data_IF_694906160865
#
_entry.id   IF_694906160865
#
_cell.length_a   1.000
_cell.length_b   1.000
_cell.length_c   1.000
_cell.angle_alpha   90.00
_cell.angle_beta   90.00
_cell.angle_gamma   90.00
#
_symmetry.space_group_name_H-M   'P 1'
#
loop_
_entity.id
_entity.type
_entity.pdbx_description
1 polymer ?
#
# COMPACT_ATOMS: atom_id res chain seq x y z
N UNK A 1 29.16 -27.29 -21.93
CA UNK A 1 27.65 -27.65 -20.72
C UNK A 1 27.57 -26.35 -20.93
N UNK A 2 26.40 -25.98 -21.25
CA UNK A 2 25.75 -24.51 -20.49
C UNK A 2 24.82 -24.71 -19.69
N UNK A 3 26.12 -23.61 -18.22
CA UNK A 3 25.27 -23.17 -17.02
C UNK A 3 24.30 -22.50 -17.20
N UNK A 4 22.96 -23.09 -17.29
CA UNK A 4 21.65 -22.21 -17.67
C UNK A 4 21.72 -21.56 -15.98
N UNK A 5 22.17 -20.26 -15.77
CA UNK A 5 22.40 -20.05 -14.22
C UNK A 5 20.37 -20.08 -14.32
N UNK A 6 19.81 -20.64 -13.54
CA UNK A 6 18.60 -20.38 -12.92
C UNK A 6 18.33 -19.68 -12.10
N UNK A 7 18.01 -18.70 -11.94
CA UNK A 7 17.41 -18.18 -10.89
C UNK A 7 15.82 -18.08 -10.71
N UNK A 8 15.68 -18.32 -9.01
CA UNK A 8 14.31 -18.00 -8.84
C UNK A 8 13.73 -16.48 -8.55
N UNK A 9 12.40 -15.73 -7.82
CA UNK A 9 11.74 -14.59 -8.18
C UNK A 9 11.60 -13.91 -6.87
N UNK A 10 11.63 -12.87 -6.93
CA UNK A 10 11.17 -11.84 -5.50
C UNK A 10 9.77 -11.01 -5.98
N UNK A 11 8.59 -11.18 -6.19
CA UNK A 11 7.64 -10.82 -6.24
C UNK A 11 7.25 -9.35 -4.79
N UNK A 12 6.92 -8.29 -5.07
CA UNK A 12 6.13 -7.42 -4.14
C UNK A 12 4.84 -7.67 -3.92
N UNK A 13 4.69 -7.74 -2.84
CA UNK A 13 3.46 -7.74 -2.25
C UNK A 13 2.68 -5.73 -1.55
N UNK A 14 1.86 -6.12 -1.34
CA UNK A 14 1.12 -5.01 -0.58
C UNK A 14 1.55 -4.26 0.55
N UNK A 15 2.56 -4.87 0.51
CA UNK A 15 3.42 -4.46 2.20
C UNK A 15 5.05 -4.97 2.41
N UNK A 16 5.53 -5.76 1.87
CA UNK A 16 7.12 -6.77 1.65
C UNK A 16 6.89 -7.01 0.57
N UNK A 17 8.46 -8.02 0.44
CA UNK A 17 9.03 -8.44 -0.44
C UNK A 17 8.60 -9.77 -0.46
N UNK A 18 8.29 -11.14 -1.13
CA UNK A 18 8.31 -12.22 -0.89
C UNK A 18 9.23 -12.95 -1.79
N UNK A 19 9.91 -13.99 -1.40
CA UNK A 19 10.98 -14.70 -2.25
C UNK A 19 9.92 -16.17 -2.57
N UNK A 20 10.26 -16.52 -3.90
CA UNK A 20 9.38 -17.41 -4.26
C UNK A 20 10.41 -18.23 -5.29
N UNK A 21 10.84 -19.50 -4.81
CA UNK A 21 11.69 -20.24 -4.28
C UNK A 21 11.43 -21.42 -5.86
N UNK A 22 10.73 -20.32 -7.15
CA UNK A 22 10.72 -21.88 -8.25
C UNK A 22 10.99 -20.97 -9.48
N UNK A 23 11.92 -22.01 -10.10
CA UNK A 23 12.94 -21.68 -11.19
C UNK A 23 12.11 -21.11 -12.40
N UNK A 24 12.22 -19.64 -13.17
CA UNK A 24 11.16 -19.21 -13.92
C UNK A 24 11.90 -18.45 -14.97
N UNK A 25 11.83 -18.36 -16.03
CA UNK A 25 12.43 -16.90 -16.57
C UNK A 25 12.13 -15.83 -16.32
N UNK A 26 12.70 -14.82 -16.75
CA UNK A 26 12.17 -13.18 -15.92
C UNK A 26 10.31 -13.11 -16.48
N UNK A 27 10.04 -13.25 -17.17
CA UNK A 27 8.90 -12.99 -18.02
C UNK A 27 7.92 -14.13 -17.28
N UNK A 28 7.85 -15.24 -16.99
CA UNK A 28 7.16 -16.35 -15.79
C UNK A 28 7.65 -15.70 -14.85
N UNK A 29 7.99 -15.41 -14.51
CA UNK A 29 8.23 -14.96 -12.75
C UNK A 29 7.24 -13.28 -13.13
N UNK A 30 7.45 -12.75 -13.22
CA UNK A 30 6.78 -11.72 -13.81
C UNK A 30 5.27 -11.65 -13.94
N UNK A 31 4.59 -12.69 -14.38
CA UNK A 31 3.58 -13.11 -14.59
C UNK A 31 2.78 -14.16 -13.81
N UNK A 32 3.62 -14.65 -12.94
CA UNK A 32 3.54 -15.53 -11.87
C UNK A 32 3.36 -13.94 -10.59
N UNK A 33 4.00 -13.26 -10.23
CA UNK A 33 3.59 -12.10 -9.56
C UNK A 33 2.62 -11.54 -9.41
N UNK A 34 1.87 -11.21 -10.99
CA UNK A 34 1.18 -9.99 -11.31
C UNK A 34 -0.21 -10.95 -10.69
N UNK A 35 -0.68 -12.41 -10.72
CA UNK A 35 -1.22 -13.31 -11.06
C UNK A 35 -1.40 -13.34 -9.33
N UNK A 36 -0.63 -13.74 -8.22
CA UNK A 36 -0.45 -14.18 -7.56
C UNK A 36 -0.25 -12.66 -6.02
N UNK A 37 0.33 -11.65 -6.63
CA UNK A 37 1.07 -10.51 -5.80
C UNK A 37 0.42 -9.19 -6.56
N UNK A 38 1.63 -8.40 -6.68
CA UNK A 38 1.83 -6.84 -7.17
C UNK A 38 2.64 -7.21 -8.35
N UNK A 39 3.71 -7.54 -8.59
CA UNK A 39 4.39 -7.38 -9.33
C UNK A 39 6.15 -8.08 -8.80
N UNK A 40 6.49 -8.02 -9.81
CA UNK A 40 8.41 -8.53 -9.22
C UNK A 40 8.74 -6.94 -8.55
N UNK A 41 10.04 -7.45 -7.48
CA UNK A 41 10.34 -6.12 -6.43
C UNK A 41 10.80 -5.36 -7.24
N UNK A 42 10.68 -3.67 -6.93
CA UNK A 42 11.36 -2.39 -7.46
C UNK A 42 12.00 -2.11 -6.26
N UNK A 43 13.03 -1.87 -6.28
CA UNK A 43 13.81 -1.45 -5.32
C UNK A 43 14.23 0.42 -5.66
N UNK A 44 13.74 1.29 -4.87
CA UNK A 44 13.63 2.86 -5.15
C UNK A 44 14.77 3.24 -4.25
N UNK A 45 15.13 2.61 -2.79
CA UNK A 45 15.55 3.62 -1.76
C UNK A 45 16.63 2.52 -0.79
N UNK A 46 17.75 2.63 -0.22
CA UNK A 46 18.55 1.65 1.02
C UNK A 46 17.35 0.61 1.46
N UNK A 47 16.06 1.41 2.53
CA UNK A 47 14.91 0.88 2.99
C UNK A 47 14.30 -0.65 2.21
N UNK A 48 14.42 -0.37 0.68
CA UNK A 48 14.38 -1.77 -0.42
C UNK A 48 14.93 -2.46 -0.49
N UNK A 49 16.34 -2.21 -0.56
CA UNK A 49 17.21 -3.30 -0.64
C UNK A 49 17.67 -3.95 0.83
N UNK A 50 17.46 -3.23 1.56
CA UNK A 50 17.69 -4.44 2.85
C UNK A 50 16.43 -5.39 3.15
N UNK A 51 15.28 -4.79 2.89
CA UNK A 51 14.19 -5.76 3.08
C UNK A 51 14.47 -6.47 1.92
N UNK A 52 14.35 -6.44 0.89
CA UNK A 52 14.37 -7.46 -0.09
C UNK A 52 15.91 -8.39 0.23
N UNK A 53 16.85 -8.30 0.46
CA UNK A 53 17.69 -8.90 0.84
C UNK A 53 17.73 -10.12 1.73
N UNK A 54 16.70 -9.25 3.40
CA UNK A 54 16.17 -9.95 4.04
C UNK A 54 15.29 -11.28 3.39
N UNK A 55 14.24 -10.26 2.86
CA UNK A 55 13.05 -11.46 2.38
C UNK A 55 13.59 -12.46 1.65
N UNK A 56 14.92 -12.67 0.82
CA UNK A 56 15.54 -13.36 -0.20
C UNK A 56 16.33 -13.87 1.00
N UNK A 57 16.28 -14.13 2.10
CA UNK A 57 17.23 -14.84 2.95
C UNK A 57 18.89 -15.03 2.84
N UNK A 58 19.26 -13.79 2.34
CA UNK A 58 20.30 -13.53 1.96
C UNK A 58 21.04 -14.42 0.16
N UNK A 59 19.94 -14.95 -0.28
CA UNK A 59 19.87 -15.23 -2.02
C UNK A 59 20.52 -14.35 -2.87
N UNK A 60 21.80 -14.36 -3.30
CA UNK A 60 21.91 -13.61 -4.69
C UNK A 60 20.94 -13.60 -5.79
N UNK A 61 20.71 -14.72 -6.01
CA UNK A 61 20.47 -15.25 -7.32
C UNK A 61 18.44 -14.94 -7.80
N UNK A 62 18.48 -13.87 -7.58
CA UNK A 62 16.88 -13.59 -7.73
C UNK A 62 16.16 -12.85 -8.73
N UNK A 63 15.45 -12.76 -9.70
CA UNK A 63 14.36 -11.72 -10.38
C UNK A 63 13.94 -10.89 -9.80
N UNK A 64 13.96 -9.63 -10.10
CA UNK A 64 13.39 -7.92 -9.57
C UNK A 64 12.90 -7.68 -10.93
N UNK A 65 11.93 -6.71 -10.62
CA UNK A 65 11.21 -6.23 -11.78
C UNK A 65 12.26 -5.33 -12.51
N UNK A 66 13.44 -4.99 -12.45
CA UNK A 66 14.55 -4.15 -13.25
C UNK A 66 14.62 -5.17 -14.51
N UNK A 67 14.00 -4.38 -15.67
CA UNK A 67 14.32 -4.70 -17.07
C UNK A 67 14.78 -4.02 -18.36
N UNK A 68 15.45 -4.11 -19.19
CA UNK A 68 15.98 -3.57 -19.97
C UNK A 68 14.80 -3.33 -21.65
N UNK A 69 14.22 -2.23 -21.41
CA UNK A 69 13.72 -1.65 -22.72
C UNK A 69 14.43 -1.06 -23.96
N UNK A 70 15.43 -1.71 -24.86
CA UNK A 70 15.73 -1.36 -25.44
C UNK A 70 16.84 -0.11 -25.07
N UNK A 71 18.03 -0.65 -24.32
CA UNK A 71 18.84 0.46 -23.74
C UNK A 71 18.92 0.97 -22.97
N UNK A 72 17.07 1.22 -22.10
CA UNK A 72 16.50 2.21 -21.26
C UNK A 72 16.18 1.15 -20.02
N UNK A 73 16.52 0.51 -18.96
CA UNK A 73 15.95 0.51 -17.75
C UNK A 73 14.92 0.83 -17.32
N UNK A 74 14.10 -0.05 -17.13
CA UNK A 74 13.04 0.13 -16.42
C UNK A 74 12.15 -0.84 -15.06
N UNK A 75 11.36 -0.29 -14.41
CA UNK A 75 10.83 -1.09 -13.98
C UNK A 75 9.33 -1.62 -14.12
N UNK A 76 9.07 -2.77 -14.13
CA UNK A 76 8.35 -4.32 -14.31
C UNK A 76 6.57 -3.39 -13.16
N UNK A 77 6.73 -2.81 -11.92
CA UNK A 77 5.94 -2.31 -11.81
C UNK A 77 6.02 -0.93 -12.01
N UNK A 78 4.73 -0.57 -12.81
CA UNK A 78 4.56 1.13 -13.31
C UNK A 78 4.19 1.92 -12.07
N UNK A 79 4.16 3.07 -12.03
CA UNK A 79 3.67 4.28 -11.10
C UNK A 79 2.43 3.96 -10.58
N UNK A 80 1.73 3.00 -11.54
CA UNK A 80 0.10 3.08 -11.06
C UNK A 80 0.27 1.82 -10.15
N UNK A 81 0.95 2.34 -9.08
CA UNK A 81 0.61 1.39 -7.80
C UNK A 81 -0.76 1.21 -7.63
N UNK A 82 -1.33 0.33 -7.21
CA UNK A 82 -2.86 0.09 -6.73
C UNK A 82 -3.31 1.17 -5.76
N UNK A 83 -4.09 1.63 -5.68
CA UNK A 83 -4.53 2.66 -5.34
C UNK A 83 -5.19 1.53 -4.03
N UNK A 84 -4.96 1.62 -3.11
CA UNK A 84 -5.65 0.48 -1.80
C UNK A 84 -6.94 1.03 -1.65
N UNK A 85 -7.92 1.23 -1.40
CA UNK A 85 -9.37 1.89 -1.60
C UNK A 85 -9.24 1.37 0.12
N UNK A 86 -9.33 1.80 1.28
CA UNK A 86 -9.93 1.43 2.43
C UNK A 86 -11.34 2.17 2.78
N UNK A 87 -12.28 1.76 3.08
CA UNK A 87 -13.22 2.69 4.12
C UNK A 87 -13.11 2.58 5.00
N UNK A 88 -13.07 4.19 5.55
CA UNK A 88 -12.66 3.95 7.37
C UNK A 88 -14.35 4.54 7.78
N UNK A 89 -14.34 4.06 8.99
CA UNK A 89 -15.53 4.30 9.86
C UNK A 89 -14.71 5.57 11.00
N UNK A 90 -15.24 6.37 11.14
CA UNK A 90 -14.88 7.24 11.73
C UNK A 90 -16.37 8.01 12.91
N UNK A 91 -16.26 7.95 14.14
CA UNK A 91 -16.80 8.10 14.95
C UNK A 91 -16.33 9.55 15.64
N UNK A 92 -17.40 10.56 15.08
CA UNK A 92 -17.24 12.30 15.99
C UNK A 92 -17.15 12.39 17.23
N UNK A 93 -16.30 12.59 17.89
CA UNK A 93 -16.99 13.17 19.62
C UNK A 93 -18.05 14.55 19.61
N UNK A 94 -18.44 15.31 18.43
CA UNK A 94 -19.42 15.93 18.57
C UNK A 94 -20.57 15.94 17.29
N UNK A 95 -21.78 15.92 17.35
CA UNK A 95 -22.31 15.90 16.27
C UNK A 95 -22.56 17.17 15.20
N UNK A 96 -21.88 18.04 16.11
CA UNK A 96 -21.88 19.65 15.33
C UNK A 96 -21.29 19.61 14.20
N UNK A 97 -20.08 18.98 14.64
CA UNK A 97 -18.38 18.91 13.70
C UNK A 97 -19.23 18.27 12.48
N UNK A 98 -18.62 19.57 11.62
CA UNK A 98 -18.99 19.03 9.78
C UNK A 98 -17.82 18.01 9.48
N UNK A 99 -17.58 16.62 8.99
CA UNK A 99 -16.57 16.36 9.07
C UNK A 99 -15.88 16.81 7.65
N UNK A 100 -16.95 17.24 6.31
CA UNK A 100 -16.89 17.31 4.97
C UNK A 100 -16.09 18.92 5.04
N UNK A 101 -16.12 19.97 6.13
CA UNK A 101 -15.30 20.94 6.27
C UNK A 101 -13.69 21.03 6.06
N UNK A 102 -13.20 21.56 5.15
CA UNK A 102 -11.44 21.60 4.66
C UNK A 102 -10.66 21.41 5.45
N UNK A 103 -11.27 22.21 6.95
CA UNK A 103 -10.26 21.93 7.97
C UNK A 103 -10.55 20.82 9.01
N UNK A 104 -11.28 20.26 9.17
CA UNK A 104 -11.71 19.38 9.50
C UNK A 104 -11.50 18.06 8.62
N UNK A 105 -11.99 17.99 7.78
CA UNK A 105 -11.53 16.65 6.59
C UNK A 105 -9.88 16.48 6.91
N UNK A 106 -8.96 17.57 6.26
CA UNK A 106 -7.82 17.28 6.34
C UNK A 106 -7.02 17.60 7.86
N UNK A 107 -7.43 17.71 8.68
CA UNK A 107 -6.90 17.28 10.42
C UNK A 107 -7.32 16.06 10.55
N UNK A 108 -8.26 15.03 9.75
CA UNK A 108 -8.43 13.80 10.25
C UNK A 108 -7.10 12.94 9.13
N UNK A 109 -7.05 13.86 7.82
CA UNK A 109 -6.13 12.98 7.17
C UNK A 109 -4.48 13.23 7.65
N UNK A 110 -4.00 14.22 8.83
CA UNK A 110 -3.14 14.05 8.91
C UNK A 110 -3.36 12.97 9.92
N UNK A 111 -4.33 13.11 10.99
CA UNK A 111 -3.95 12.20 12.05
C UNK A 111 -3.89 10.77 11.52
N UNK A 112 -4.70 10.48 10.77
CA UNK A 112 -4.77 9.12 9.98
C UNK A 112 -2.59 8.89 9.64
N UNK A 113 -2.65 9.90 9.00
CA UNK A 113 -1.13 9.79 8.34
C UNK A 113 -0.12 9.25 9.45
N UNK A 114 -0.18 10.23 10.24
CA UNK A 114 0.33 10.03 11.72
C UNK A 114 0.66 8.80 12.49
N UNK A 115 -0.98 8.20 12.56
CA UNK A 115 -0.88 6.91 12.99
C UNK A 115 -0.55 6.25 12.11
N UNK A 116 -1.17 5.80 10.97
CA UNK A 116 -0.47 4.47 10.15
C UNK A 116 1.10 5.14 10.12
N UNK A 117 1.83 6.07 10.12
CA UNK A 117 3.56 6.12 10.21
C UNK A 117 4.18 5.69 10.77
N UNK A 118 3.20 5.95 11.92
CA UNK A 118 3.26 4.82 13.86
C UNK A 118 3.17 3.43 13.59
N UNK A 119 2.40 3.25 13.08
CA UNK A 119 1.98 1.31 13.24
C UNK A 119 2.54 0.64 12.21
N UNK A 120 2.93 1.21 10.97
CA UNK A 120 3.74 0.70 9.23
C UNK A 120 4.95 1.38 9.52
N UNK A 121 5.62 1.61 10.58
CA UNK A 121 7.16 1.69 10.60
C UNK A 121 8.09 1.41 9.30
N UNK A 122 8.68 2.24 8.70
CA UNK A 122 9.72 2.34 7.45
C UNK A 122 9.18 2.65 6.57
N UNK A 123 7.85 3.28 6.14
CA UNK A 123 7.24 2.94 5.27
C UNK A 123 6.84 4.92 4.71
N UNK A 124 7.21 5.08 3.50
CA UNK A 124 6.48 6.50 3.02
C UNK A 124 5.28 5.96 2.23
N UNK A 125 4.07 6.48 2.45
CA UNK A 125 2.57 6.11 1.89
C UNK A 125 2.11 7.80 1.69
N UNK A 126 1.49 7.88 0.52
CA UNK A 126 0.45 9.16 0.47
C UNK A 126 -0.81 8.97 0.95
N UNK A 127 -1.74 9.58 1.58
CA UNK A 127 -3.11 9.84 1.87
C UNK A 127 -4.09 10.62 1.30
N UNK A 128 -4.75 10.17 0.77
CA UNK A 128 -5.34 11.25 -0.35
C UNK A 128 -7.37 10.76 0.10
N UNK A 129 -7.96 11.78 0.43
CA UNK A 129 -9.76 11.23 -0.10
C UNK A 129 -9.87 10.80 -1.16
N UNK A 130 -10.92 9.83 -1.36
CA UNK A 130 -11.71 9.80 -2.53
C UNK A 130 -13.03 10.52 -2.42
N UNK A 131 -13.18 11.67 -3.34
CA UNK A 131 -14.77 12.18 -2.95
C UNK A 131 -15.47 11.52 -4.00
N UNK A 132 -16.98 11.03 -3.27
CA UNK A 132 -18.12 10.64 -4.28
C UNK A 132 -18.45 11.85 -5.49
N UNK A 133 -19.59 11.45 -6.13
CA UNK A 133 -20.10 11.61 -7.00
C UNK A 133 -20.64 13.01 -7.12
N UNK A 134 -21.15 12.71 -5.34
CA UNK A 134 -21.95 14.06 -4.79
C UNK A 134 -20.87 15.50 -4.59
N UNK A 135 -19.09 15.13 -4.85
CA UNK A 135 -17.99 15.64 -4.23
C UNK A 135 -17.83 16.00 -2.74
N UNK A 136 -18.55 14.93 -2.38
CA UNK A 136 -18.77 14.75 -0.29
C UNK A 136 -17.17 13.83 -0.24
N UNK A 137 -16.70 13.52 1.11
CA UNK A 137 -16.13 12.60 1.29
C UNK A 137 -16.50 11.82 2.41
N UNK A 138 -17.40 12.28 3.38
CA UNK A 138 -17.81 11.44 4.19
C UNK A 138 -19.70 11.62 4.31
N UNK A 139 -19.92 10.22 4.50
CA UNK A 139 -21.26 9.91 4.46
C UNK A 139 -21.91 9.54 5.52
N UNK A 140 -22.97 9.75 6.19
CA UNK A 140 -23.60 9.51 7.78
C UNK A 140 -24.14 7.94 7.48
N UNK A 141 -23.68 7.24 7.69
CA UNK A 141 -23.82 5.64 7.51
C UNK A 141 -25.80 5.74 7.85
N UNK A 142 -26.23 5.20 7.66
CA UNK A 142 -27.50 4.90 8.14
C UNK A 142 -27.52 3.80 9.03
N UNK A 143 -28.57 3.53 9.82
CA UNK A 143 -28.55 2.88 10.81
C UNK A 143 -28.57 1.37 10.54
N UNK A 144 -29.25 1.30 8.80
CA UNK A 144 -29.91 -0.37 8.62
C UNK A 144 -28.53 -0.38 6.99
N UNK A 145 -27.91 0.45 6.67
CA UNK A 145 -26.88 0.23 5.50
C UNK A 145 -25.81 -0.65 5.82
N UNK A 146 -25.56 -1.84 5.95
CA UNK A 146 -24.65 -2.59 6.18
C UNK A 146 -24.43 -2.31 4.46
N UNK A 147 -23.06 -2.10 4.54
CA UNK A 147 -22.76 -1.68 3.02
C UNK A 147 -22.57 -3.12 2.09
N UNK A 148 -23.06 -3.05 1.57
CA UNK A 148 -22.92 -4.31 0.58
C UNK A 148 -21.35 -4.39 0.19
N UNK A 149 -21.23 -5.54 0.19
CA UNK A 149 -19.75 -5.65 0.48
C UNK A 149 -19.30 -5.42 -0.97
N UNK A 150 -18.68 -4.39 -0.99
CA UNK A 150 -17.71 -4.04 -2.33
C UNK A 150 -17.11 -5.25 -3.11
N UNK A 151 -17.50 -5.85 -4.08
CA UNK A 151 -16.89 -6.38 -4.66
C UNK A 151 -15.59 -7.25 -4.89
N UNK A 152 -14.22 -6.27 -3.95
CA UNK A 152 -13.28 -6.74 -3.95
C UNK A 152 -12.32 -6.49 -2.08
N UNK A 153 -11.94 -7.42 -1.86
CA UNK A 153 -11.55 -8.06 -0.53
C UNK A 153 -10.87 -6.35 0.42
N UNK A 154 -11.34 -5.17 0.81
CA UNK A 154 -10.88 -4.68 1.56
C UNK A 154 -11.05 -4.78 2.85
N UNK A 155 -10.30 -4.75 3.91
CA UNK A 155 -10.04 -4.66 5.21
C UNK A 155 -11.02 -3.57 6.17
N UNK A 156 -12.32 -4.21 6.94
CA UNK A 156 -12.79 -2.93 7.55
C UNK A 156 -11.70 -2.63 8.57
N UNK A 157 -11.52 -1.62 8.94
CA UNK A 157 -10.77 -0.46 9.88
C UNK A 157 -11.31 0.47 10.64
N UNK A 158 -11.69 0.09 11.49
CA UNK A 158 -11.86 0.88 13.01
C UNK A 158 -11.59 1.88 13.71
N UNK A 159 -11.10 3.17 13.25
CA UNK A 159 -10.65 3.90 14.10
C UNK A 159 -11.08 4.98 14.52
N UNK A 160 -10.72 4.95 16.17
CA UNK A 160 -10.99 6.10 17.07
C UNK A 160 -10.22 7.42 17.00
N UNK A 161 -11.02 8.54 16.07
CA UNK A 161 -9.95 9.68 16.56
C UNK A 161 -10.14 10.13 17.47
N UNK A 162 -9.02 10.46 18.15
CA UNK A 162 -9.25 11.29 19.80
C UNK A 162 -8.90 12.43 19.48
N UNK A 163 -9.57 13.40 19.81
CA UNK A 163 -9.21 14.96 20.24
C UNK A 163 -8.17 15.43 20.20
N UNK A 164 -7.69 16.29 19.61
CA UNK A 164 -5.90 16.88 19.90
C UNK A 164 -6.43 17.71 20.97
N UNK A 165 -6.21 17.27 22.57
CA UNK A 165 -6.17 18.04 23.71
C UNK A 165 -5.19 19.20 23.63
N UNK A 166 -5.72 20.20 24.04
CA UNK A 166 -4.67 21.42 23.99
C UNK A 166 -3.54 21.87 25.21
N UNK A 167 -3.13 20.56 25.68
CA UNK A 167 -1.97 20.06 26.67
C UNK A 167 -0.64 19.66 26.37
N UNK A 168 -0.66 19.45 24.82
CA UNK A 168 0.55 18.87 24.16
C UNK A 168 1.59 19.98 23.82
N UNK A 169 1.19 21.23 24.03
CA UNK A 169 2.12 22.01 23.78
C UNK A 169 3.10 22.80 25.29
N UNK A 170 3.36 22.25 25.91
CA UNK A 170 4.15 22.27 27.31
C UNK A 170 5.45 21.69 27.63
#
# INVERSE_FOLDING_TARGET
MLYFLLFPGVCAALHDYLFVDMAMTWMDAQRYCREKHLDLATVDSPEDQHRLVHAASGRSHAWIGLYDEIGSWKWSLSDQVPVMKTLFRIKLSSADIDPNDPEVSEAILKQLHGKLMQEMVNKNFSLRWTKARDGEIFHNMRKDQTIEALPDGDTECDLTIKHPSFDDYS
#
